data_IF_153449942096
#
_entry.id   IF_153449942096
#
_cell.length_a   1.000
_cell.length_b   1.000
_cell.length_c   1.000
_cell.angle_alpha   90.00
_cell.angle_beta   90.00
_cell.angle_gamma   90.00
#
_symmetry.space_group_name_H-M   'P 1'
#
loop_
_entity.id
_entity.type
_entity.pdbx_description
1 polymer ?
#
# COMPACT_ATOMS: atom_id res chain seq x y z
N UNK A 1 -12.53 15.14 15.95
CA UNK A 1 -11.60 15.72 16.54
C UNK A 1 -10.69 17.00 16.03
N UNK A 2 -10.71 16.94 14.90
CA UNK A 2 -10.07 18.11 13.98
C UNK A 2 -10.76 19.12 13.95
N UNK A 3 -12.18 19.50 13.71
CA UNK A 3 -13.39 19.99 13.37
C UNK A 3 -13.62 20.62 15.47
N UNK A 4 -13.45 20.01 16.31
CA UNK A 4 -12.53 20.43 18.02
C UNK A 4 -11.83 21.19 17.75
N UNK A 5 -10.66 21.25 17.15
CA UNK A 5 -9.25 22.03 17.18
C UNK A 5 -9.54 23.27 16.41
N UNK A 6 -10.39 22.89 15.83
CA UNK A 6 -10.48 24.24 14.39
C UNK A 6 -11.56 25.00 14.90
N UNK A 7 -13.15 24.42 16.04
CA UNK A 7 -13.55 25.40 16.52
C UNK A 7 -13.20 26.55 17.64
N UNK A 8 -11.86 26.00 18.08
CA UNK A 8 -11.41 26.23 18.96
C UNK A 8 -10.14 27.20 18.99
N UNK A 9 -9.55 27.48 17.61
CA UNK A 9 -8.97 28.37 16.83
C UNK A 9 -7.50 27.91 17.07
N UNK A 10 -6.98 26.77 17.74
CA UNK A 10 -5.95 26.08 17.62
C UNK A 10 -5.47 25.43 16.60
N UNK A 11 -6.22 24.70 15.38
CA UNK A 11 -5.56 24.57 14.20
C UNK A 11 -4.26 25.73 13.69
N UNK A 12 -3.14 25.46 14.15
CA UNK A 12 -2.46 25.91 13.19
C UNK A 12 -1.73 25.22 12.10
N UNK A 13 -1.05 25.74 11.51
CA UNK A 13 0.02 24.47 10.38
C UNK A 13 0.77 24.04 11.22
N UNK A 14 1.51 24.68 12.23
CA UNK A 14 2.54 23.66 12.80
C UNK A 14 1.73 22.40 13.43
N UNK A 15 0.68 22.45 14.16
CA UNK A 15 -0.55 21.57 14.62
C UNK A 15 -0.65 20.17 13.49
N UNK A 16 -1.05 20.29 12.53
CA UNK A 16 -0.85 19.81 11.62
C UNK A 16 0.88 18.69 11.54
N UNK A 17 1.68 18.95 12.16
CA UNK A 17 2.71 18.36 11.69
C UNK A 17 3.07 17.21 13.22
N UNK A 18 3.28 16.45 13.25
CA UNK A 18 4.07 15.69 14.40
C UNK A 18 5.18 16.73 15.04
N UNK A 19 5.87 16.84 16.50
CA UNK A 19 6.36 17.81 16.97
C UNK A 19 8.02 17.32 15.87
N UNK A 20 8.26 16.31 15.68
CA UNK A 20 9.11 15.84 15.22
C UNK A 20 9.83 16.65 13.80
N UNK A 21 8.56 16.87 12.56
CA UNK A 21 8.41 17.21 11.75
C UNK A 21 8.49 18.60 11.66
N UNK A 22 8.21 19.25 12.76
CA UNK A 22 8.07 21.30 12.75
C UNK A 22 9.49 21.54 12.85
N UNK A 23 11.07 21.05 13.50
CA UNK A 23 12.31 20.90 13.48
C UNK A 23 12.67 20.92 12.31
N UNK A 24 12.22 20.23 11.73
CA UNK A 24 12.98 20.02 9.83
C UNK A 24 11.70 19.99 9.03
N UNK A 25 10.98 20.81 8.62
CA UNK A 25 9.42 20.83 7.98
C UNK A 25 9.89 20.56 6.01
N UNK A 26 10.68 21.28 5.73
CA UNK A 26 11.50 21.15 4.34
C UNK A 26 11.76 19.88 4.28
N UNK A 27 12.87 18.86 5.08
CA UNK A 27 13.72 17.92 4.94
C UNK A 27 12.03 17.01 4.84
N UNK A 28 11.13 17.00 5.96
CA UNK A 28 9.93 16.17 5.82
C UNK A 28 9.55 16.37 4.48
N UNK A 29 8.85 17.50 4.13
CA UNK A 29 8.25 17.85 2.78
C UNK A 29 8.86 17.13 1.78
N UNK A 30 10.37 17.26 1.65
CA UNK A 30 10.55 16.64 0.46
C UNK A 30 10.69 15.11 0.65
N UNK A 31 10.71 14.52 2.06
CA UNK A 31 10.66 13.30 1.90
C UNK A 31 9.08 12.48 1.53
N UNK A 32 8.45 13.54 2.33
CA UNK A 32 6.87 12.85 2.30
C UNK A 32 6.79 12.96 0.69
N UNK A 33 7.12 13.99 -0.22
CA UNK A 33 6.79 14.21 -1.93
C UNK A 33 7.65 12.57 -1.92
N UNK A 34 8.86 12.80 -2.03
CA UNK A 34 9.48 11.38 -2.30
C UNK A 34 9.06 9.70 -2.15
N UNK A 35 8.29 9.82 -1.18
CA UNK A 35 7.63 8.55 -0.52
C UNK A 35 6.97 8.35 -1.28
N UNK A 36 5.85 9.69 -1.84
CA UNK A 36 4.63 10.03 -1.94
C UNK A 36 4.86 9.08 -3.60
N UNK A 37 5.84 9.83 -4.43
CA UNK A 37 6.37 9.43 -5.47
C UNK A 37 6.80 8.14 -6.08
N UNK A 38 7.44 7.55 -5.15
CA UNK A 38 8.20 6.04 -5.06
C UNK A 38 7.35 5.18 -4.80
N UNK A 39 6.24 5.15 -3.68
CA UNK A 39 5.91 4.13 -3.17
C UNK A 39 4.22 4.50 -4.15
N UNK A 40 3.51 5.39 -4.59
CA UNK A 40 2.39 5.52 -5.40
C UNK A 40 2.26 6.49 -7.10
N UNK A 41 2.82 7.25 -6.93
CA UNK A 41 3.13 8.06 -8.02
C UNK A 41 3.61 7.56 -9.27
N UNK A 42 5.02 7.00 -9.25
CA UNK A 42 5.41 5.91 -9.80
C UNK A 42 4.55 4.68 -10.28
N UNK A 43 4.02 3.97 -9.31
CA UNK A 43 3.40 2.67 -9.51
C UNK A 43 2.10 2.89 -10.32
N UNK A 44 1.20 4.05 -10.28
CA UNK A 44 0.51 4.17 -10.13
C UNK A 44 0.68 4.80 -11.99
N UNK A 45 1.48 5.22 -12.59
CA UNK A 45 1.84 6.01 -14.02
C UNK A 45 1.65 4.40 -14.73
N UNK A 46 2.68 3.59 -13.60
CA UNK A 46 3.12 2.23 -14.50
C UNK A 46 2.02 1.17 -14.56
N UNK A 47 0.64 1.43 -13.44
CA UNK A 47 -0.43 0.58 -13.99
C UNK A 47 -1.42 0.68 -14.77
N UNK A 48 -1.26 2.23 -15.04
CA UNK A 48 -2.07 2.61 -15.62
C UNK A 48 -1.40 2.47 -17.51
N UNK A 49 -0.20 2.42 -17.48
CA UNK A 49 0.65 2.13 -18.61
C UNK A 49 0.53 0.48 -19.26
N UNK A 50 0.59 -0.31 -18.24
CA UNK A 50 -0.06 -1.76 -17.97
C UNK A 50 -1.42 -1.89 -18.13
N UNK A 51 -2.41 -1.20 -17.86
CA UNK A 51 -3.37 -1.88 -17.89
C UNK A 51 -3.65 -1.15 -19.54
N UNK A 52 -2.98 -0.84 -20.63
CA UNK A 52 -2.77 -0.43 -21.72
C UNK A 52 -2.47 -1.49 -22.62
N UNK A 53 -1.41 -2.43 -21.92
CA UNK A 53 -0.90 -3.30 -22.59
C UNK A 53 -0.99 -4.81 -22.38
N UNK A 54 -2.33 -4.62 -20.91
CA UNK A 54 -2.45 -5.83 -20.28
C UNK A 54 -3.98 -6.08 -19.94
N UNK A 55 -4.93 -6.94 -19.80
CA UNK A 55 -5.92 -7.03 -19.45
C UNK A 55 -6.01 -6.48 -17.71
N UNK A 56 -7.33 -6.11 -17.50
CA UNK A 56 -7.40 -5.68 -16.29
C UNK A 56 -7.48 -6.59 -15.17
N UNK A 57 -7.95 -7.93 -15.74
CA UNK A 57 -7.72 -9.35 -14.78
C UNK A 57 -6.06 -9.69 -14.56
N UNK A 58 -5.73 -9.19 -15.44
CA UNK A 58 -3.76 -9.72 -15.12
C UNK A 58 -3.51 -8.39 -14.08
N UNK A 59 -4.17 -7.30 -14.35
CA UNK A 59 -3.67 -6.19 -13.32
C UNK A 59 -4.11 -6.36 -11.92
N UNK A 60 -4.84 -7.11 -11.91
CA UNK A 60 -5.98 -7.47 -10.37
C UNK A 60 -5.12 -8.39 -9.68
N UNK A 61 -4.59 -9.46 -10.67
CA UNK A 61 -3.67 -10.30 -9.95
C UNK A 61 -2.24 -9.64 -9.46
N UNK A 62 -1.81 -8.87 -10.17
CA UNK A 62 -0.42 -8.22 -9.72
C UNK A 62 -0.75 -7.17 -8.36
N UNK A 63 -1.77 -6.81 -8.64
CA UNK A 63 -1.92 -5.72 -7.43
C UNK A 63 -2.31 -6.89 -5.93
N UNK A 64 -2.84 -8.23 -5.94
CA UNK A 64 -3.26 -8.83 -4.74
C UNK A 64 -1.49 -9.69 -4.54
N UNK A 65 -0.81 -9.65 -5.57
CA UNK A 65 0.40 -10.03 -5.13
C UNK A 65 1.20 -9.12 -4.19
N UNK A 66 1.16 -8.03 -4.93
CA UNK A 66 1.46 -6.88 -3.71
C UNK A 66 1.96 -7.26 -1.88
N UNK A 67 0.36 -7.58 -1.96
CA UNK A 67 0.34 -8.26 -0.26
C UNK A 67 1.17 -9.61 0.57
N UNK A 68 1.65 -9.98 -0.67
CA UNK A 68 2.64 -11.13 -0.70
C UNK A 68 4.04 -10.70 -0.84
N UNK A 69 3.92 -10.01 -1.55
CA UNK A 69 5.63 -9.22 -1.62
C UNK A 69 6.00 -8.26 -0.32
N UNK A 70 4.61 -7.65 -0.09
CA UNK A 70 5.41 -6.66 1.03
C UNK A 70 5.76 -7.54 2.41
N UNK A 71 4.80 -8.69 2.24
CA UNK A 71 5.26 -9.81 3.78
C UNK A 71 6.83 -10.08 3.52
N UNK A 72 6.96 -10.61 2.35
CA UNK A 72 8.08 -11.42 2.29
C UNK A 72 8.88 -9.74 2.94
N UNK A 73 9.23 -8.77 2.35
CA UNK A 73 10.33 -7.25 2.39
C UNK A 73 10.41 -7.39 3.86
N UNK A 74 9.07 -7.38 4.66
CA UNK A 74 8.95 -7.08 6.02
C UNK A 74 9.66 -8.21 6.60
N UNK A 75 9.74 -9.20 6.45
CA UNK A 75 9.94 -10.84 6.97
C UNK A 75 12.00 -10.41 6.97
N UNK A 76 11.70 -10.47 5.65
CA UNK A 76 13.38 -10.26 5.12
C UNK A 76 14.35 -9.60 4.91
N UNK A 77 14.06 -8.03 4.75
CA UNK A 77 14.66 -6.89 4.97
C UNK A 77 14.58 -6.45 6.05
N UNK A 78 13.45 -6.45 7.05
CA UNK A 78 13.03 -5.86 8.22
C UNK A 78 13.46 -6.57 9.34
N UNK A 79 13.82 -7.64 9.25
CA UNK A 79 14.26 -9.03 10.20
C UNK A 79 12.76 -9.04 11.44
N UNK A 80 11.26 -8.61 11.06
CA UNK A 80 10.56 -8.59 11.57
C UNK A 80 10.15 -10.01 12.34
N UNK A 81 10.12 -10.51 13.47
CA UNK A 81 9.99 -12.27 13.47
C UNK A 81 8.40 -11.67 13.47
N UNK A 82 7.91 -13.11 12.70
CA UNK A 82 6.55 -13.43 12.32
C UNK A 82 6.13 -14.69 13.56
N UNK A 83 5.01 -13.75 14.20
CA UNK A 83 4.60 -14.46 14.92
C UNK A 83 3.81 -15.91 14.63
N UNK A 84 3.67 -17.21 15.14
CA UNK A 84 2.73 -18.34 14.75
C UNK A 84 1.21 -18.01 14.34
N UNK A 85 0.51 -17.18 14.90
CA UNK A 85 -0.68 -16.78 14.28
C UNK A 85 -0.69 -15.91 12.99
N UNK A 86 0.29 -15.10 12.63
CA UNK A 86 0.58 -13.98 11.37
C UNK A 86 1.27 -15.42 10.17
N UNK A 87 1.58 -16.27 10.79
CA UNK A 87 2.11 -17.54 9.29
C UNK A 87 0.96 -17.66 8.88
N UNK A 88 -0.01 -18.49 9.92
CA UNK A 88 -1.69 -19.26 9.79
C UNK A 88 -2.75 -18.15 8.73
N UNK A 89 -2.47 -16.66 9.30
CA UNK A 89 -3.11 -15.63 8.56
C UNK A 89 -2.27 -15.37 6.85
N UNK A 90 -1.13 -15.30 6.98
CA UNK A 90 -0.47 -15.41 5.69
C UNK A 90 -0.70 -16.55 4.64
N UNK A 91 -0.93 -17.73 5.36
CA UNK A 91 -1.56 -18.84 4.08
C UNK A 91 -2.74 -18.54 4.07
N UNK A 92 -3.44 -18.75 4.98
CA UNK A 92 -5.16 -18.18 4.57
C UNK A 92 -5.08 -17.31 3.29
N UNK A 93 -4.45 -16.08 3.44
CA UNK A 93 -4.15 -15.16 2.44
C UNK A 93 -3.83 -15.56 1.52
N UNK A 94 -2.80 -16.39 1.09
CA UNK A 94 -2.34 -16.78 0.29
C UNK A 94 -3.77 -17.87 -0.67
N UNK A 95 -4.03 -18.97 0.64
CA UNK A 95 -5.24 -19.51 -0.07
C UNK A 95 -6.46 -18.62 -0.95
N UNK A 96 -6.75 -17.56 0.10
CA UNK A 96 -8.06 -16.81 -0.94
C UNK A 96 -7.21 -16.16 -2.02
N UNK A 97 -6.27 -15.90 -2.01
CA UNK A 97 -5.28 -14.99 -3.90
C UNK A 97 -5.80 -16.14 -4.55
N UNK A 98 -5.34 -17.83 -4.46
CA UNK A 98 -5.30 -18.57 -4.94
C UNK A 98 -7.00 -19.02 -5.71
N UNK A 99 -7.50 -18.83 -4.74
CA UNK A 99 -8.70 -18.80 -5.38
C UNK A 99 -9.85 -17.84 -6.14
N UNK A 100 -9.12 -16.71 -5.75
CA UNK A 100 -9.86 -15.59 -6.39
C UNK A 100 -9.29 -15.78 -7.89
N UNK A 101 -7.92 -15.99 -8.44
CA UNK A 101 -6.96 -15.99 -9.08
C UNK A 101 -7.63 -17.43 -10.14
N UNK A 102 -7.86 -18.44 -9.27
CA UNK A 102 -8.50 -19.76 -10.11
C UNK A 102 -9.80 -19.37 -10.71
N UNK A 103 -11.13 -18.51 -10.07
CA UNK A 103 -12.44 -18.05 -10.19
C UNK A 103 -11.91 -16.94 -11.73
N UNK A 104 -11.41 -16.07 -11.58
CA UNK A 104 -11.15 -15.43 -12.60
C UNK A 104 -10.44 -16.41 -14.03
N UNK A 105 -9.90 -17.43 -14.12
CA UNK A 105 -9.26 -17.67 -14.90
C UNK A 105 -10.18 -18.39 -15.80
N UNK A 106 -11.28 -19.13 -14.68
CA UNK A 106 -12.52 -19.89 -15.37
C UNK A 106 -14.14 -19.04 -15.97
N UNK A 107 -13.90 -17.87 -15.46
CA UNK A 107 -14.90 -16.65 -16.26
C UNK A 107 -14.33 -16.55 -17.72
N UNK A 108 -12.95 -16.24 -17.53
CA UNK A 108 -12.07 -15.73 -18.89
C UNK A 108 -12.08 -17.01 -19.83
N UNK A 109 -12.14 -18.01 -19.65
CA UNK A 109 -12.61 -19.23 -20.19
C UNK A 109 -13.87 -19.47 -21.34
N UNK A 110 -15.00 -19.07 -20.38
CA UNK A 110 -16.49 -18.66 -20.85
C UNK A 110 -16.97 -17.50 -21.44
N UNK A 111 -16.05 -16.56 -21.76
CA UNK A 111 -15.85 -15.53 -22.45
C UNK A 111 -15.47 -16.20 -23.48
#
# INVERSE_FOLDING_TARGET
MTLILLAYGKLHGATLWPMAAQTHAAKAIVLLVLLASVSGGIPLLIYFEGLRLTRASTAGYFEMIQTLAAVCITWGFFHASLYPHQVVAALVLIAAVAMVHHVQLQVEAHD
#
